data_IF_226274485151
#
_entry.id   IF_226274485151
#
_cell.length_a   1.000
_cell.length_b   1.000
_cell.length_c   1.000
_cell.angle_alpha   90.00
_cell.angle_beta   90.00
_cell.angle_gamma   90.00
#
_symmetry.space_group_name_H-M   'P 1'
#
loop_
_entity.id
_entity.type
_entity.pdbx_description
1 polymer ?
#
# COMPACT_ATOMS: atom_id res chain seq x y z
N UNK A 1 16.34 -26.49 30.12
CA UNK A 1 16.05 -25.43 28.84
C UNK A 1 14.82 -25.38 28.71
N UNK A 2 14.21 -24.45 28.54
CA UNK A 2 12.91 -23.88 27.31
C UNK A 2 12.43 -22.80 27.93
N UNK A 3 12.88 -21.73 26.87
CA UNK A 3 12.28 -20.22 26.95
C UNK A 3 11.37 -20.29 26.01
N UNK A 4 10.02 -20.46 26.88
CA UNK A 4 9.01 -19.94 26.33
C UNK A 4 8.87 -18.49 26.02
N UNK A 5 9.06 -18.22 24.59
CA UNK A 5 9.11 -16.84 24.37
C UNK A 5 6.99 -16.59 24.42
N UNK A 6 6.60 -15.60 25.21
CA UNK A 6 5.50 -15.21 25.27
C UNK A 6 4.83 -14.87 24.16
N UNK A 7 4.31 -15.63 23.22
CA UNK A 7 3.04 -15.34 22.21
C UNK A 7 2.19 -14.01 22.71
N UNK A 8 2.48 -13.28 22.40
CA UNK A 8 1.40 -12.28 21.84
C UNK A 8 0.51 -11.94 21.65
N UNK A 9 -1.24 -12.61 21.87
CA UNK A 9 -2.36 -12.97 20.88
C UNK A 9 -2.23 -11.82 20.43
N UNK A 10 -2.51 -11.35 19.14
CA UNK A 10 -2.77 -10.82 18.29
C UNK A 10 -3.88 -11.09 17.16
N UNK A 11 -4.81 -10.03 16.45
CA UNK A 11 -5.75 -10.42 15.60
C UNK A 11 -5.95 -10.73 14.47
N UNK A 12 -4.31 -11.25 14.54
CA UNK A 12 -4.00 -12.39 12.50
C UNK A 12 -3.50 -13.43 13.61
N UNK A 13 -3.39 -13.73 14.56
CA UNK A 13 -2.09 -14.95 14.68
C UNK A 13 -2.85 -16.06 14.69
N UNK A 14 -3.98 -16.17 14.43
CA UNK A 14 -4.65 -17.34 14.12
C UNK A 14 -3.89 -17.91 12.97
N UNK A 15 -3.93 -17.27 11.61
CA UNK A 15 -3.55 -17.54 10.34
C UNK A 15 -2.12 -16.91 10.23
N UNK A 16 -1.38 -15.90 11.15
CA UNK A 16 -0.05 -15.29 10.66
C UNK A 16 0.74 -16.14 12.16
N UNK A 17 1.98 -16.61 11.45
CA UNK A 17 2.91 -17.15 12.17
C UNK A 17 4.00 -16.46 12.34
N UNK A 18 4.80 -15.67 13.38
CA UNK A 18 5.91 -15.42 12.93
C UNK A 18 6.87 -15.90 14.33
N UNK A 19 7.86 -17.05 13.60
CA UNK A 19 9.11 -17.42 14.38
C UNK A 19 10.67 -16.77 14.24
N UNK A 20 10.89 -16.05 15.23
CA UNK A 20 12.54 -15.41 14.99
C UNK A 20 13.44 -16.66 14.65
N UNK A 21 13.11 -18.12 14.94
CA UNK A 21 14.29 -18.82 14.81
C UNK A 21 14.02 -19.26 12.80
N UNK A 22 12.96 -18.88 12.25
CA UNK A 22 12.83 -18.96 10.53
C UNK A 22 12.56 -17.82 9.96
N UNK A 23 13.25 -17.86 8.70
CA UNK A 23 13.12 -16.46 7.80
C UNK A 23 13.57 -15.32 8.33
N UNK A 24 14.07 -15.24 9.63
CA UNK A 24 14.55 -14.15 10.14
C UNK A 24 13.98 -13.61 11.30
N UNK A 25 12.18 -14.11 11.44
CA UNK A 25 11.29 -13.58 12.18
C UNK A 25 10.51 -13.08 11.45
N UNK A 26 10.26 -13.30 9.91
CA UNK A 26 9.22 -12.86 8.90
C UNK A 26 8.18 -13.11 9.27
N UNK A 27 6.90 -13.02 8.88
CA UNK A 27 6.13 -13.37 9.82
C UNK A 27 5.30 -14.25 7.75
N UNK A 28 4.56 -15.49 8.36
CA UNK A 28 4.43 -15.98 7.66
C UNK A 28 2.93 -16.77 7.85
N UNK A 29 2.36 -17.00 6.32
CA UNK A 29 0.92 -17.42 6.38
C UNK A 29 0.66 -18.73 7.04
N UNK A 30 0.04 -19.14 8.01
CA UNK A 30 0.12 -20.41 8.56
C UNK A 30 -0.23 -21.67 7.57
N UNK A 31 0.67 -22.42 7.87
CA UNK A 31 0.37 -23.92 7.75
C UNK A 31 0.98 -23.87 5.56
N UNK A 32 1.87 -22.70 5.38
CA UNK A 32 2.32 -22.42 4.36
C UNK A 32 3.59 -21.55 4.23
N UNK A 33 4.62 -21.52 3.28
CA UNK A 33 5.71 -21.49 3.68
C UNK A 33 5.75 -20.05 2.83
N UNK A 34 4.89 -19.32 2.24
CA UNK A 34 4.17 -18.05 1.98
C UNK A 34 4.50 -16.71 2.92
N UNK A 35 5.43 -15.67 2.56
CA UNK A 35 5.84 -14.46 3.11
C UNK A 35 4.71 -13.93 3.39
N UNK A 36 4.07 -12.88 4.22
CA UNK A 36 3.17 -11.85 3.95
C UNK A 36 3.98 -10.63 3.73
N UNK A 37 4.97 -10.62 3.28
CA UNK A 37 5.87 -9.07 3.01
C UNK A 37 5.44 -9.55 1.39
N UNK A 38 5.71 -11.24 0.70
CA UNK A 38 5.69 -11.76 -0.49
C UNK A 38 4.71 -11.38 -1.11
N UNK A 39 3.21 -11.63 -0.61
CA UNK A 39 2.36 -11.51 -0.78
C UNK A 39 1.60 -10.02 -1.49
N UNK A 40 2.41 -9.33 -0.36
CA UNK A 40 2.05 -7.78 -0.13
C UNK A 40 2.48 -7.11 -1.49
N UNK A 41 3.83 -7.51 -1.95
CA UNK A 41 4.74 -7.14 -2.92
C UNK A 41 4.16 -7.92 -3.95
N UNK A 42 3.17 -8.37 -4.33
CA UNK A 42 2.77 -8.90 -5.33
C UNK A 42 1.66 -7.95 -5.33
N UNK A 43 0.68 -7.86 -4.42
CA UNK A 43 -0.60 -6.82 -4.71
C UNK A 43 -0.10 -5.50 -5.07
N UNK A 44 1.54 -5.13 -4.87
CA UNK A 44 1.52 -3.61 -4.79
C UNK A 44 2.36 -3.63 -6.41
N UNK A 45 2.44 -4.44 -6.71
CA UNK A 45 3.09 -4.91 -8.69
C UNK A 45 1.70 -4.58 -9.20
N UNK A 46 0.70 -5.71 -8.96
CA UNK A 46 -0.28 -5.88 -9.55
C UNK A 46 -1.82 -6.15 -8.70
N UNK A 47 -1.95 -5.03 -8.58
CA UNK A 47 -3.27 -5.42 -7.42
C UNK A 47 -5.02 -5.89 -7.49
N UNK A 48 -4.63 -7.03 -7.84
CA UNK A 48 -5.20 -8.42 -7.95
C UNK A 48 -5.37 -9.20 -6.95
N UNK A 49 -6.17 -9.80 -6.32
CA UNK A 49 -6.42 -10.66 -5.62
C UNK A 49 -6.44 -12.03 -5.78
N UNK A 50 -7.28 -12.38 -7.21
CA UNK A 50 -7.83 -13.50 -7.71
C UNK A 50 -6.48 -14.04 -8.29
N UNK A 51 -5.24 -12.85 -9.04
CA UNK A 51 -4.06 -13.26 -9.54
C UNK A 51 -3.30 -13.88 -8.43
N UNK A 52 -3.49 -13.51 -7.13
CA UNK A 52 -2.36 -13.66 -6.20
C UNK A 52 -2.87 -15.33 -5.22
N UNK A 53 -4.55 -15.54 -5.18
CA UNK A 53 -5.12 -16.34 -5.04
C UNK A 53 -4.29 -17.90 -6.11
N UNK A 54 -4.57 -17.48 -7.63
CA UNK A 54 -4.00 -17.98 -8.42
C UNK A 54 -2.25 -18.56 -8.31
N UNK A 55 -1.41 -17.72 -8.13
CA UNK A 55 -0.08 -17.80 -7.44
C UNK A 55 0.15 -18.89 -6.46
N UNK A 56 -0.67 -18.50 -5.54
CA UNK A 56 -0.82 -19.30 -4.32
C UNK A 56 -1.88 -20.31 -3.82
N UNK A 57 -2.41 -21.23 -4.73
CA UNK A 57 -3.79 -21.85 -4.25
C UNK A 57 -3.53 -22.19 -2.54
N UNK A 58 -2.85 -22.99 -1.83
CA UNK A 58 -2.97 -23.03 -0.62
C UNK A 58 -3.14 -21.50 0.28
N UNK A 59 -3.12 -20.25 -0.68
CA UNK A 59 -3.93 -19.83 -0.09
C UNK A 59 -5.27 -19.24 0.15
N UNK A 60 -5.93 -19.22 1.47
CA UNK A 60 -7.38 -18.94 1.44
C UNK A 60 -7.88 -17.01 1.66
N UNK A 61 -8.94 -16.46 1.35
CA UNK A 61 -9.55 -15.36 1.21
C UNK A 61 -9.71 -14.81 2.92
N UNK A 62 -9.81 -15.84 3.64
CA UNK A 62 -9.42 -15.73 4.99
C UNK A 62 -7.76 -15.35 5.26
N UNK A 63 -6.84 -15.96 4.57
CA UNK A 63 -5.56 -15.49 4.39
C UNK A 63 -5.20 -14.36 4.31
N UNK A 64 -6.00 -13.95 3.28
CA UNK A 64 -5.69 -13.05 2.59
C UNK A 64 -6.27 -11.28 3.24
N UNK A 65 -7.53 -11.85 3.93
CA UNK A 65 -7.84 -10.91 4.85
C UNK A 65 -7.02 -10.53 6.76
N UNK A 66 -6.17 -12.12 6.78
CA UNK A 66 -5.26 -11.65 7.65
C UNK A 66 -3.96 -11.03 7.61
N UNK A 67 -3.52 -11.47 6.65
CA UNK A 67 -2.39 -10.85 5.80
C UNK A 67 -2.36 -9.08 5.87
N UNK A 68 -4.02 -8.61 5.54
CA UNK A 68 -4.15 -7.32 5.52
C UNK A 68 -4.00 -6.57 7.03
N UNK A 69 -4.44 -7.86 7.58
CA UNK A 69 -5.27 -7.52 8.87
C UNK A 69 -3.69 -7.30 9.91
N UNK A 70 -3.13 -7.81 9.38
CA UNK A 70 -1.44 -8.01 10.14
C UNK A 70 -0.52 -6.85 9.51
N UNK A 71 -0.66 -6.36 8.08
CA UNK A 71 -0.10 -5.43 8.04
C UNK A 71 -0.39 -3.99 8.06
N UNK A 72 -1.71 -3.87 8.41
CA UNK A 72 -2.41 -2.60 9.46
C UNK A 72 -1.83 -2.19 10.55
N UNK A 73 -1.81 -3.53 11.24
CA UNK A 73 -0.92 -3.83 12.52
C UNK A 73 0.24 -3.40 12.49
N UNK A 74 0.99 -3.50 11.70
CA UNK A 74 2.15 -3.59 11.19
C UNK A 74 2.68 -1.91 11.46
N UNK A 75 2.10 -1.11 10.38
CA UNK A 75 1.95 0.08 10.36
C UNK A 75 1.64 1.10 11.24
N UNK A 76 0.48 0.59 12.13
CA UNK A 76 0.05 1.44 13.55
C UNK A 76 1.31 0.84 14.48
N UNK A 77 1.92 0.32 14.48
CA UNK A 77 2.83 -0.32 15.62
C UNK A 77 3.83 0.69 15.40
N UNK A 78 5.03 1.12 13.90
CA UNK A 78 5.51 1.55 13.32
C UNK A 78 5.41 3.18 13.80
N UNK A 79 3.89 3.10 13.43
CA UNK A 79 3.84 5.01 13.65
C UNK A 79 3.80 5.36 14.95
N UNK A 80 3.06 4.34 15.94
CA UNK A 80 3.14 4.27 17.24
C UNK A 80 4.74 4.53 18.00
N UNK A 81 5.48 3.48 17.24
CA UNK A 81 7.16 3.68 18.11
C UNK A 81 7.88 4.82 17.65
N UNK A 82 7.15 5.89 17.13
CA UNK A 82 7.50 7.18 16.98
C UNK A 82 9.12 7.51 15.80
N UNK A 83 9.25 6.22 14.90
CA UNK A 83 10.29 6.08 14.03
C UNK A 83 9.59 6.74 12.83
N UNK A 84 10.03 7.47 12.25
CA UNK A 84 9.89 8.12 11.10
C UNK A 84 9.63 7.15 10.29
N UNK A 85 8.51 6.85 9.16
CA UNK A 85 8.66 6.18 7.90
C UNK A 85 9.93 6.64 7.23
N UNK A 86 11.11 5.70 7.71
CA UNK A 86 12.17 6.44 6.51
C UNK A 86 11.66 6.23 4.94
N UNK A 87 11.07 7.25 4.21
CA UNK A 87 10.71 6.97 2.86
C UNK A 87 11.88 6.13 2.58
N UNK A 88 11.13 4.96 1.85
CA UNK A 88 12.14 3.55 1.40
C UNK A 88 13.32 4.36 0.23
N UNK A 89 14.68 4.28 0.63
CA UNK A 89 15.57 5.08 0.37
C UNK A 89 15.73 4.69 -1.06
N UNK A 90 15.85 6.30 -1.41
CA UNK A 90 15.27 6.18 -2.83
C UNK A 90 16.41 5.73 -3.62
N UNK A 91 16.11 5.12 -4.48
CA UNK A 91 16.53 4.52 -5.76
C UNK A 91 16.33 5.60 -6.85
N UNK A 92 17.79 6.65 -6.91
CA UNK A 92 17.45 7.29 -7.43
C UNK A 92 16.13 8.93 -7.35
N UNK A 93 15.04 8.45 -7.25
CA UNK A 93 14.26 9.22 -7.73
C UNK A 93 14.45 10.70 -6.86
N UNK A 94 14.61 10.49 -5.29
CA UNK A 94 14.96 12.20 -4.80
C UNK A 94 16.10 12.79 -4.93
N UNK A 95 17.16 11.35 -5.16
CA UNK A 95 18.70 12.12 -5.22
C UNK A 95 18.74 13.28 -6.78
N UNK A 96 17.45 13.85 -7.83
CA UNK A 96 17.14 14.13 -7.91
C UNK A 96 16.09 15.48 -8.09
N UNK A 97 15.53 15.39 -6.60
CA UNK A 97 14.58 15.80 -6.68
C UNK A 97 14.90 17.42 -5.65
N UNK A 98 15.00 18.38 -6.46
CA UNK A 98 14.62 19.47 -6.11
C UNK A 98 13.56 20.46 -5.32
N UNK A 99 14.01 20.60 -3.85
CA UNK A 99 12.75 20.75 -3.36
C UNK A 99 12.47 21.96 -3.64
N UNK A 100 13.42 22.56 -4.59
CA UNK A 100 12.89 24.31 -4.35
C UNK A 100 12.00 24.39 -5.68
N UNK A 101 12.70 23.35 -6.65
CA UNK A 101 11.82 23.30 -7.86
C UNK A 101 10.37 22.80 -7.79
N UNK A 102 10.12 21.81 -7.01
CA UNK A 102 9.06 21.19 -6.46
C UNK A 102 7.71 22.01 -6.18
N UNK A 103 8.00 23.18 -4.92
CA UNK A 103 7.73 23.97 -4.65
C UNK A 103 7.61 25.08 -5.39
N UNK A 104 8.51 25.72 -6.15
CA UNK A 104 8.03 26.44 -7.36
C UNK A 104 6.79 25.88 -8.54
N UNK A 105 7.00 24.59 -8.82
CA UNK A 105 6.08 23.88 -9.63
C UNK A 105 4.72 24.22 -8.73
N UNK A 106 4.46 23.44 -7.65
CA UNK A 106 3.14 23.53 -6.85
C UNK A 106 2.62 25.14 -6.78
N UNK A 107 3.60 26.06 -6.47
CA UNK A 107 3.11 27.90 -6.34
C UNK A 107 2.45 28.05 -7.98
N UNK A 108 3.47 27.52 -9.05
CA UNK A 108 2.77 28.01 -10.41
C UNK A 108 1.45 27.34 -10.62
N UNK A 109 1.01 25.93 -10.20
CA UNK A 109 -0.12 25.18 -10.23
C UNK A 109 -0.95 26.17 -9.48
N UNK A 110 -0.54 26.28 -8.09
CA UNK A 110 -1.31 27.35 -7.37
C UNK A 110 -1.93 28.51 -8.42
N UNK A 111 -1.15 28.95 -9.04
CA UNK A 111 -1.49 30.22 -9.43
C UNK A 111 -2.50 29.85 -10.86
N UNK A 112 -2.37 29.36 -11.39
CA UNK A 112 -3.07 28.62 -12.99
C UNK A 112 -4.18 28.12 -11.86
N UNK A 113 -4.20 27.45 -10.93
CA UNK A 113 -5.37 26.99 -10.11
C UNK A 113 -6.27 28.38 -10.18
N UNK A 114 -5.55 29.59 -9.46
CA UNK A 114 -6.78 30.35 -8.70
C UNK A 114 -7.83 31.30 -9.66
N UNK A 115 -7.58 30.90 -11.55
CA UNK A 115 -8.56 31.35 -12.56
C UNK A 115 -9.54 30.43 -12.48
N UNK A 116 -9.30 29.27 -12.02
CA UNK A 116 -10.34 27.83 -12.16
C UNK A 116 -11.98 28.51 -11.49
N UNK A 117 -12.70 28.76 -11.49
CA UNK A 117 -13.98 28.70 -11.21
C UNK A 117 -14.48 27.10 -10.90
N UNK A 118 -14.37 26.90 -9.82
CA UNK A 118 -14.23 25.47 -8.92
C UNK A 118 -16.01 25.25 -8.50
N UNK A 119 -16.66 26.64 -8.44
CA UNK A 119 -18.05 26.25 -8.83
C UNK A 119 -18.52 25.54 -9.68
N UNK A 120 -18.36 26.66 -11.00
CA UNK A 120 -18.65 25.90 -12.29
C UNK A 120 -18.56 24.81 -12.43
N UNK A 121 -17.15 23.98 -12.28
CA UNK A 121 -16.56 23.04 -12.50
C UNK A 121 -17.30 22.21 -11.49
N UNK A 122 -17.39 22.24 -10.17
CA UNK A 122 -18.17 21.28 -9.64
C UNK A 122 -19.85 21.28 -10.68
N UNK A 123 -20.80 22.36 -10.56
CA UNK A 123 -21.89 22.17 -11.37
C UNK A 123 -22.25 21.25 -12.69
N UNK A 124 -20.69 21.80 -13.31
CA UNK A 124 -20.70 20.55 -14.84
C UNK A 124 -20.67 19.29 -14.11
N UNK A 125 -19.30 18.33 -13.48
CA UNK A 125 -19.33 17.23 -12.88
C UNK A 125 -20.90 16.72 -12.41
N UNK A 126 -21.62 17.18 -11.68
CA UNK A 126 -22.73 17.16 -10.76
C UNK A 126 -23.73 17.08 -12.46
N UNK A 127 -24.19 18.05 -13.14
CA UNK A 127 -24.68 18.21 -14.57
C UNK A 127 -24.39 16.69 -15.63
N UNK A 128 -23.02 16.08 -14.82
CA UNK A 128 -23.01 14.46 -15.88
C UNK A 128 -22.15 15.18 -17.01
N UNK A 129 -21.47 16.35 -17.65
CA UNK A 129 -21.29 16.99 -18.43
C UNK A 129 -19.90 16.21 -19.22
N UNK A 130 -19.13 15.51 -18.76
CA UNK A 130 -18.16 14.31 -19.33
C UNK A 130 -17.99 14.07 -20.64
N UNK A 131 -17.14 14.99 -21.61
CA UNK A 131 -16.23 14.53 -22.73
C UNK A 131 -17.83 13.86 -23.94
N UNK A 132 -18.07 14.60 -25.15
CA UNK A 132 -18.36 13.81 -26.19
C UNK A 132 -16.88 13.14 -26.75
N UNK A 133 -17.20 11.84 -27.35
CA UNK A 133 -16.35 11.42 -28.15
C UNK A 133 -15.91 12.01 -29.05
N UNK A 134 -15.00 12.00 -29.47
CA UNK A 134 -14.62 12.62 -30.89
C UNK A 134 -14.44 12.22 -32.23
N UNK A 135 -15.51 12.26 -32.59
CA UNK A 135 -15.47 11.33 -34.50
C UNK A 135 -14.33 11.69 -34.81
N UNK A 136 -13.66 10.55 -35.02
CA UNK A 136 -12.64 10.76 -36.14
C UNK A 136 -13.20 10.95 -38.15
N UNK A 137 -12.66 11.50 -38.64
CA UNK A 137 -13.41 11.57 -40.31
C UNK A 137 -12.23 10.37 -40.78
N UNK A 138 -12.59 10.03 -41.67
CA UNK A 138 -12.16 9.19 -43.04
C UNK A 138 -11.22 10.09 -43.80
#
# INVERSE_FOLDING_TARGET
MATTAKTKQTPFGERIVSDPNVDDGAPLVKGTHVPVERVLAQLAAKPDLDDVLALYPELSVEDMQAVFTYARAAVQAQVRSGQPMSPPAPDDIWATYDPEKALQALDRLAESMRDVDFDKLRADIRAGRGHEPHEQPD
#
